data_IF_175713185867
#
_entry.id   IF_175713185867
#
_cell.length_a   1.000
_cell.length_b   1.000
_cell.length_c   1.000
_cell.angle_alpha   90.00
_cell.angle_beta   90.00
_cell.angle_gamma   90.00
#
_symmetry.space_group_name_H-M   'P 1'
#
loop_
_entity.id
_entity.type
_entity.pdbx_description
1 polymer ?
#
# COMPACT_ATOMS: atom_id res chain seq x y z
N UNK A 1 -34.16 -5.98 11.92
CA UNK A 1 -33.84 -4.66 11.32
C UNK A 1 -33.65 -4.45 9.76
N UNK A 2 -33.52 -5.65 8.80
CA UNK A 2 -34.09 -5.79 7.23
C UNK A 2 -35.54 -5.02 7.24
N UNK A 3 -36.37 -5.68 8.12
CA UNK A 3 -38.11 -5.57 8.17
C UNK A 3 -38.68 -3.86 8.24
N UNK A 4 -38.06 -2.84 9.10
CA UNK A 4 -37.64 -1.72 9.63
C UNK A 4 -37.45 -0.80 8.22
N UNK A 5 -36.21 -0.83 7.55
CA UNK A 5 -35.72 -1.00 6.22
C UNK A 5 -36.97 -0.56 5.39
N UNK A 6 -37.47 -1.35 5.18
CA UNK A 6 -38.62 -1.94 3.60
C UNK A 6 -40.15 -0.90 4.38
N UNK A 7 -39.98 -0.63 5.53
CA UNK A 7 -41.59 -0.29 6.09
C UNK A 7 -41.39 1.15 6.02
N UNK A 8 -40.10 1.88 6.44
CA UNK A 8 -40.41 3.45 6.89
C UNK A 8 -38.96 4.21 5.82
N UNK A 9 -38.95 3.73 5.01
CA UNK A 9 -37.46 3.93 3.81
C UNK A 9 -36.57 4.62 4.88
N UNK A 10 -36.53 4.89 5.81
CA UNK A 10 -35.22 5.64 6.53
C UNK A 10 -34.23 4.12 6.87
N UNK A 11 -33.37 4.31 5.77
CA UNK A 11 -32.06 3.92 5.64
C UNK A 11 -30.90 4.36 5.40
N UNK A 12 -29.59 4.25 6.34
CA UNK A 12 -28.17 5.50 5.80
C UNK A 12 -27.61 4.48 4.80
N UNK A 13 -27.15 4.56 3.90
CA UNK A 13 -26.49 4.37 2.72
C UNK A 13 -24.93 4.78 2.67
N UNK A 14 -23.94 4.05 3.55
CA UNK A 14 -22.96 4.71 3.83
C UNK A 14 -22.38 3.95 2.43
N UNK A 15 -22.11 5.32 1.35
CA UNK A 15 -21.23 5.60 0.28
C UNK A 15 -19.73 5.71 0.40
N UNK A 16 -18.93 4.71 0.84
CA UNK A 16 -17.88 5.17 0.72
C UNK A 16 -16.72 5.23 -0.42
N UNK A 17 -15.90 5.82 -1.31
CA UNK A 17 -15.26 6.31 -2.11
C UNK A 17 -14.34 6.00 -1.56
N UNK A 18 -13.49 4.59 -1.83
CA UNK A 18 -11.86 5.31 -1.71
C UNK A 18 -11.29 5.75 -3.06
N UNK A 19 -10.96 6.98 -2.47
CA UNK A 19 -10.38 8.34 -3.64
C UNK A 19 -9.30 8.47 -2.85
N UNK A 20 -8.36 7.94 -4.01
CA UNK A 20 -6.51 7.54 -4.16
C UNK A 20 -6.24 6.53 -3.23
N UNK A 21 -5.93 5.52 -3.80
CA UNK A 21 -4.70 4.34 -2.82
C UNK A 21 -3.25 4.66 -3.80
N UNK A 22 -2.79 5.03 -2.99
CA UNK A 22 -1.12 5.04 -3.62
C UNK A 22 -0.77 3.83 -4.11
N UNK A 23 -0.11 3.05 -4.54
CA UNK A 23 -0.05 1.59 -4.68
C UNK A 23 2.02 1.75 -4.65
N UNK A 24 2.24 0.83 -3.10
CA UNK A 24 3.79 1.24 -3.04
C UNK A 24 4.39 0.20 -4.21
N UNK A 25 5.29 0.83 -4.94
CA UNK A 25 6.42 0.97 -6.01
C UNK A 25 7.61 0.40 -5.72
N UNK A 26 8.23 -0.24 -6.06
CA UNK A 26 9.86 -0.84 -5.43
C UNK A 26 10.87 -0.56 -6.71
N UNK A 27 11.53 -0.44 -7.24
CA UNK A 27 12.85 -1.09 -8.25
C UNK A 27 13.54 -1.68 -7.76
N UNK A 28 13.85 -3.07 -8.13
CA UNK A 28 14.55 -4.08 -8.05
C UNK A 28 15.35 -3.84 -9.11
N UNK A 29 16.95 -3.87 -8.79
CA UNK A 29 18.26 -4.09 -9.95
C UNK A 29 18.45 -5.95 -9.72
N UNK A 30 17.96 -6.46 -10.35
CA UNK A 30 18.14 -7.96 -10.40
C UNK A 30 19.09 -8.36 -10.97
N UNK A 31 20.17 -9.76 -10.88
CA UNK A 31 21.64 -10.48 -10.87
C UNK A 31 22.39 -9.45 -11.27
N UNK A 32 22.49 -9.00 -9.16
CA UNK A 32 24.11 -7.74 -9.00
C UNK A 32 25.07 -9.02 -8.90
N UNK A 33 24.90 -10.31 -8.92
CA UNK A 33 26.37 -10.70 -9.25
C UNK A 33 27.10 -10.67 -10.27
N UNK A 34 26.45 -10.57 -11.30
CA UNK A 34 26.74 -10.15 -12.45
C UNK A 34 27.94 -8.69 -12.51
N UNK A 35 28.73 -8.51 -11.78
CA UNK A 35 29.32 -7.41 -11.77
C UNK A 35 30.33 -7.25 -13.49
N UNK A 36 30.89 -7.69 -14.04
CA UNK A 36 31.48 -8.05 -15.42
C UNK A 36 30.41 -7.37 -16.37
N UNK A 37 28.92 -7.93 -16.00
CA UNK A 37 28.55 -7.50 -17.14
C UNK A 37 27.46 -6.64 -16.89
N UNK A 38 28.13 -5.22 -15.91
CA UNK A 38 27.02 -4.12 -15.31
C UNK A 38 26.80 -3.16 -16.52
N UNK A 39 25.84 -3.18 -16.64
CA UNK A 39 25.55 -1.89 -18.03
C UNK A 39 24.70 -0.44 -17.01
N UNK A 40 24.55 -0.84 -15.98
CA UNK A 40 23.75 0.04 -15.07
C UNK A 40 24.09 0.29 -13.68
N UNK A 41 24.37 1.47 -13.46
CA UNK A 41 25.09 1.44 -12.10
C UNK A 41 24.33 1.56 -11.15
N UNK A 42 24.89 1.49 -10.25
CA UNK A 42 24.10 1.69 -8.70
C UNK A 42 23.56 2.89 -8.73
N UNK A 43 24.25 4.09 -8.72
CA UNK A 43 23.41 5.26 -8.84
C UNK A 43 22.41 5.29 -9.68
N UNK A 44 22.21 5.16 -11.14
CA UNK A 44 21.05 5.40 -11.88
C UNK A 44 20.38 4.55 -11.42
N UNK A 45 20.10 3.46 -10.27
CA UNK A 45 18.83 2.60 -10.27
C UNK A 45 18.58 3.51 -8.97
N UNK A 46 19.40 4.08 -8.03
CA UNK A 46 19.16 4.80 -7.16
C UNK A 46 17.92 6.41 -7.59
N UNK A 47 19.19 6.60 -8.39
CA UNK A 47 17.95 8.22 -9.09
C UNK A 47 17.01 7.99 -10.17
N UNK A 48 16.84 6.73 -10.46
CA UNK A 48 15.39 6.54 -10.86
C UNK A 48 14.39 6.19 -10.18
N UNK A 49 14.54 5.68 -9.20
CA UNK A 49 13.64 5.21 -7.63
C UNK A 49 14.02 6.59 -6.84
N UNK A 50 14.22 7.43 -6.88
CA UNK A 50 13.79 9.01 -6.32
C UNK A 50 13.41 10.11 -7.49
N UNK A 51 13.47 9.56 -8.59
CA UNK A 51 12.61 10.51 -9.72
C UNK A 51 10.95 9.76 -9.56
N UNK A 52 10.58 8.49 -9.41
CA UNK A 52 9.23 7.83 -9.29
C UNK A 52 8.86 7.85 -7.95
N UNK A 53 9.84 8.57 -7.12
CA UNK A 53 9.33 9.17 -5.14
C UNK A 53 9.11 7.52 -4.55
N UNK A 54 9.96 6.31 -5.07
CA UNK A 54 10.21 4.52 -4.48
C UNK A 54 11.35 4.42 -4.38
N UNK A 55 11.11 3.43 -3.82
CA UNK A 55 12.49 2.53 -3.16
C UNK A 55 13.41 1.75 -4.17
N UNK A 56 14.92 1.29 -3.74
CA UNK A 56 15.70 0.55 -5.10
C UNK A 56 15.88 -0.31 -3.76
N UNK A 57 16.15 -1.91 -4.50
CA UNK A 57 17.19 -2.57 -4.13
C UNK A 57 17.81 -3.72 -4.69
N UNK A 58 19.35 -3.94 -4.75
CA UNK A 58 20.03 -5.05 -5.86
C UNK A 58 19.29 -6.07 -4.92
N UNK A 59 19.27 -7.21 -6.00
CA UNK A 59 19.13 -8.78 -5.49
C UNK A 59 20.05 -9.47 -6.46
N UNK A 60 20.16 -10.68 -5.89
CA UNK A 60 20.69 -11.58 -6.99
C UNK A 60 19.88 -13.32 -6.71
N UNK A 61 18.93 -13.50 -7.53
CA UNK A 61 18.70 -14.90 -7.10
C UNK A 61 19.21 -16.03 -7.42
N UNK A 62 20.44 -15.87 -8.12
CA UNK A 62 21.27 -17.26 -8.28
C UNK A 62 22.22 -16.75 -6.90
N UNK A 63 22.49 -15.97 -6.44
CA UNK A 63 23.92 -15.77 -5.13
C UNK A 63 22.46 -16.01 -3.82
N UNK A 64 21.20 -16.23 -4.02
CA UNK A 64 20.41 -15.86 -2.90
C UNK A 64 20.93 -14.84 -2.43
N UNK A 65 21.20 -13.64 -2.99
CA UNK A 65 21.26 -12.24 -2.01
C UNK A 65 20.35 -11.46 -2.05
N UNK A 66 19.57 -10.96 -1.35
CA UNK A 66 18.41 -9.76 -0.76
C UNK A 66 17.14 -10.22 -1.57
N UNK A 67 17.21 -11.84 -1.61
CA UNK A 67 15.63 -12.25 -2.07
C UNK A 67 14.60 -11.90 -1.05
N UNK A 68 14.61 -12.44 0.24
CA UNK A 68 14.61 -11.66 1.13
C UNK A 68 13.65 -10.96 1.26
N UNK A 69 14.72 -9.89 1.44
CA UNK A 69 13.97 -8.41 1.53
C UNK A 69 13.00 -8.33 0.57
N UNK A 70 13.37 -8.57 -0.82
CA UNK A 70 12.45 -8.47 -1.93
C UNK A 70 11.05 -9.01 -2.18
N UNK A 71 11.36 -10.45 -1.46
CA UNK A 71 9.91 -11.31 -0.95
C UNK A 71 9.39 -10.17 -0.47
N UNK A 72 9.91 -9.90 0.97
CA UNK A 72 8.68 -9.32 2.25
C UNK A 72 8.37 -7.78 1.61
N UNK A 73 8.81 -6.93 0.54
CA UNK A 73 8.06 -6.15 -0.17
C UNK A 73 6.74 -6.27 -0.96
N UNK A 74 6.53 -7.85 -1.52
CA UNK A 74 5.16 -7.98 -1.19
C UNK A 74 4.14 -7.95 -0.50
N UNK A 75 4.62 -8.27 0.57
CA UNK A 75 3.60 -8.22 1.93
C UNK A 75 3.23 -7.02 2.16
N UNK A 76 4.18 -5.71 2.05
CA UNK A 76 4.11 -4.45 2.38
C UNK A 76 2.92 -3.77 2.66
N UNK A 77 2.39 -4.09 1.59
CA UNK A 77 0.72 -3.72 1.13
C UNK A 77 0.11 -3.84 1.77
N UNK A 78 0.16 -5.13 2.25
CA UNK A 78 -1.22 -6.09 3.62
C UNK A 78 -1.05 -5.01 4.58
N UNK A 79 0.26 -5.21 5.44
CA UNK A 79 0.50 -4.85 6.30
C UNK A 79 0.43 -3.11 6.40
N UNK A 80 0.35 -2.18 5.51
CA UNK A 80 0.14 -0.82 5.81
C UNK A 80 -1.20 -0.50 5.10
N UNK A 81 -1.85 -1.12 4.51
CA UNK A 81 -3.34 -1.65 4.36
C UNK A 81 -3.82 -1.81 5.92
N UNK A 82 -3.54 -2.34 6.46
CA UNK A 82 -3.80 -3.00 7.71
C UNK A 82 -3.97 -1.34 9.01
N UNK A 83 -2.55 -1.11 9.06
CA UNK A 83 -1.87 0.02 9.33
C UNK A 83 -3.27 1.48 9.39
N UNK A 84 -3.50 1.37 8.12
CA UNK A 84 -4.12 2.48 7.17
C UNK A 84 -5.96 2.21 7.98
N UNK A 85 -6.13 0.87 7.70
CA UNK A 85 -7.75 0.67 8.30
C UNK A 85 -7.80 1.14 9.81
N UNK A 86 -6.79 0.26 10.18
CA UNK A 86 -6.85 0.44 12.02
C UNK A 86 -7.01 1.96 12.31
N UNK A 87 -6.09 3.32 11.48
CA UNK A 87 -6.28 4.29 11.64
C UNK A 87 -7.11 4.74 11.47
N UNK A 88 -8.21 4.54 10.12
CA UNK A 88 -9.82 4.91 9.81
C UNK A 88 -10.47 4.29 11.41
N UNK A 89 -10.27 3.32 11.42
CA UNK A 89 -11.06 3.31 12.90
C UNK A 89 -11.17 3.98 14.24
N UNK A 90 -9.94 4.51 14.43
CA UNK A 90 -9.54 5.61 15.42
C UNK A 90 -10.47 6.74 15.14
N UNK A 91 -9.94 7.55 13.76
CA UNK A 91 -11.15 8.63 12.92
C UNK A 91 -12.28 8.60 13.71
N UNK A 92 -13.41 7.52 13.37
CA UNK A 92 -14.62 7.48 13.53
C UNK A 92 -15.01 7.11 14.73
N UNK A 93 -14.43 7.02 15.70
CA UNK A 93 -15.01 7.26 16.89
C UNK A 93 -15.00 8.56 17.78
N UNK A 94 -14.53 9.76 16.33
CA UNK A 94 -14.72 11.39 16.89
C UNK A 94 -16.30 11.55 16.67
N UNK A 95 -16.57 11.00 15.80
CA UNK A 95 -17.99 11.46 14.82
C UNK A 95 -18.90 10.96 15.86
N UNK A 96 -18.99 11.83 16.85
CA UNK A 96 -20.65 11.80 17.76
C UNK A 96 -21.71 11.85 16.71
N UNK A 97 -22.23 10.72 16.77
CA UNK A 97 -23.98 11.13 16.09
C UNK A 97 -24.52 12.25 16.51
N UNK A 98 -24.62 12.98 15.68
CA UNK A 98 -25.62 14.54 15.90
C UNK A 98 -26.80 13.68 14.81
N UNK A 99 -28.13 12.92 16.00
CA UNK A 99 -29.32 12.96 15.95
C UNK A 99 -30.25 14.06 15.48
N UNK A 100 -29.84 14.72 14.73
CA UNK A 100 -30.46 15.84 13.82
C UNK A 100 -31.16 15.58 12.87
N UNK A 101 -31.94 14.70 12.41
CA UNK A 101 -33.60 14.43 11.76
C UNK A 101 -34.29 13.79 12.75
N UNK A 102 -35.23 14.60 12.59
CA UNK A 102 -36.31 14.21 13.03
C UNK A 102 -37.56 13.71 12.41
#
# INVERSE_FOLDING_TARGET
MRDLYIKNGQGFVLKAKIVHFKVPIVIVGNKCDLTSERVVSREDGFNMAKQYDCSFVESSAKANYNVNEVRNIKYLPHTLILQYLSFISEEQKQIKIDNKYR
#
